data_IF_088331379715
#
_entry.id   IF_088331379715
#
_cell.length_a   1.000
_cell.length_b   1.000
_cell.length_c   1.000
_cell.angle_alpha   90.00
_cell.angle_beta   90.00
_cell.angle_gamma   90.00
#
_symmetry.space_group_name_H-M   'P 1'
#
loop_
_entity.id
_entity.type
_entity.pdbx_description
1 polymer ?
#
# COMPACT_ATOMS: atom_id res chain seq x y z
N UNK A 1 -6.49 0.01 20.80
CA UNK A 1 -5.32 -0.27 20.53
C UNK A 1 -5.72 -0.97 19.03
N UNK A 2 -4.91 -1.01 18.39
CA UNK A 2 -4.98 -1.45 16.91
C UNK A 2 -4.22 -2.57 16.47
N UNK A 3 -4.35 -3.84 16.11
CA UNK A 3 -4.06 -5.22 15.87
C UNK A 3 -3.95 -5.29 14.57
N UNK A 4 -2.35 -5.59 13.89
CA UNK A 4 -2.04 -6.00 12.79
C UNK A 4 -2.82 -7.67 12.46
N UNK A 5 -3.54 -7.98 11.43
CA UNK A 5 -4.17 -9.02 11.24
C UNK A 5 -3.75 -9.35 10.32
N UNK A 6 -3.37 -10.83 10.05
CA UNK A 6 -2.70 -11.46 8.89
C UNK A 6 -3.55 -12.74 8.84
N UNK A 7 -4.02 -13.08 7.36
CA UNK A 7 -4.68 -13.93 6.86
C UNK A 7 -4.79 -14.31 5.55
N UNK A 8 -5.33 -15.60 4.97
CA UNK A 8 -5.30 -15.33 3.42
C UNK A 8 -6.96 -15.15 3.06
N UNK A 9 -7.03 -14.24 1.83
CA UNK A 9 -8.42 -13.65 2.07
C UNK A 9 -8.65 -13.64 0.13
N UNK A 10 -9.57 -13.67 -0.09
CA UNK A 10 -9.78 -13.58 -1.44
C UNK A 10 -10.10 -12.05 -1.89
N UNK A 11 -9.26 -12.01 -3.12
CA UNK A 11 -9.01 -10.61 -4.02
C UNK A 11 -9.28 -10.80 -5.08
N UNK A 12 -9.30 -9.44 -5.74
CA UNK A 12 -9.56 -9.37 -7.30
C UNK A 12 -8.41 -10.07 -7.86
N UNK A 13 -7.42 -10.05 -7.61
CA UNK A 13 -6.34 -11.17 -8.14
C UNK A 13 -6.37 -12.76 -7.62
N UNK A 14 -7.28 -12.92 -7.30
CA UNK A 14 -7.27 -14.40 -6.28
C UNK A 14 -6.83 -14.88 -5.53
N UNK A 15 -6.30 -15.57 -4.88
CA UNK A 15 -6.28 -15.77 -3.00
C UNK A 15 -4.97 -15.40 -3.18
N UNK A 16 -4.53 -14.14 -1.84
CA UNK A 16 -3.88 -13.76 -1.44
C UNK A 16 -3.70 -13.73 0.01
N UNK A 17 -2.47 -13.83 0.74
CA UNK A 17 -2.02 -13.12 1.66
C UNK A 17 -2.21 -11.49 2.42
N UNK A 18 -2.77 -11.16 2.61
CA UNK A 18 -3.66 -10.02 3.26
C UNK A 18 -3.45 -9.61 4.82
N UNK A 19 -2.20 -8.63 5.13
CA UNK A 19 -1.98 -8.17 5.99
C UNK A 19 -2.56 -6.81 6.38
N UNK A 20 -3.53 -6.56 7.36
CA UNK A 20 -4.33 -5.20 7.26
C UNK A 20 -4.24 -4.93 8.95
N UNK A 21 -5.19 -3.30 9.13
CA UNK A 21 -4.93 -3.05 10.41
C UNK A 21 -6.89 -2.03 10.44
N UNK A 22 -7.20 -1.62 11.38
CA UNK A 22 -7.89 -1.28 11.67
C UNK A 22 -7.93 0.05 12.38
N UNK A 23 -8.52 1.50 11.40
CA UNK A 23 -7.56 2.28 11.96
C UNK A 23 -8.78 3.39 12.37
N UNK A 24 -8.69 4.28 13.37
CA UNK A 24 -9.36 5.15 13.66
C UNK A 24 -9.13 6.67 13.03
N UNK A 25 -9.43 6.14 11.67
CA UNK A 25 -9.65 7.51 10.93
C UNK A 25 -10.37 7.55 9.52
N UNK A 26 -10.65 8.41 9.06
CA UNK A 26 -11.58 8.15 7.86
C UNK A 26 -11.54 7.26 6.59
N UNK A 27 -12.06 6.77 5.71
CA UNK A 27 -11.56 6.02 4.90
C UNK A 27 -11.21 7.02 3.79
N UNK A 28 -11.46 8.17 3.71
CA UNK A 28 -10.81 9.40 2.63
C UNK A 28 -9.51 9.72 2.93
N UNK A 29 -9.16 9.91 4.03
CA UNK A 29 -8.22 10.48 4.28
C UNK A 29 -6.86 9.03 4.34
N UNK A 30 -7.19 8.15 4.71
CA UNK A 30 -6.54 6.66 4.31
C UNK A 30 -6.16 6.72 2.79
N UNK A 31 -7.45 6.57 1.79
CA UNK A 31 -7.13 6.49 0.74
C UNK A 31 -6.04 8.16 -0.01
N UNK A 32 -6.27 9.03 0.75
CA UNK A 32 -5.58 10.29 -0.06
C UNK A 32 -4.22 10.02 0.48
N UNK A 33 -3.74 9.62 1.74
CA UNK A 33 -2.17 9.07 2.40
C UNK A 33 -1.79 8.31 1.42
N UNK A 34 -2.49 6.99 0.79
CA UNK A 34 -2.06 6.33 -0.28
C UNK A 34 -1.68 6.26 -1.52
N UNK A 35 -2.79 6.99 -1.88
CA UNK A 35 -2.27 7.92 -3.42
C UNK A 35 -1.67 8.42 -3.63
N UNK A 36 -1.09 9.50 -2.55
CA UNK A 36 -0.18 10.91 -2.96
C UNK A 36 1.33 10.19 -2.64
N UNK A 37 2.11 10.05 -3.85
CA UNK A 37 3.28 9.51 -4.49
C UNK A 37 4.29 9.92 -3.65
N UNK A 38 4.23 11.61 -3.44
CA UNK A 38 5.09 11.81 -2.08
C UNK A 38 5.27 11.73 -1.10
N UNK A 39 3.97 11.26 -0.45
CA UNK A 39 4.20 10.88 0.82
C UNK A 39 4.12 9.12 1.03
N UNK A 40 4.73 7.72 0.22
CA UNK A 40 4.61 6.94 -0.10
C UNK A 40 6.09 6.88 0.95
N UNK A 41 7.34 8.05 0.83
CA UNK A 41 8.25 7.17 1.54
C UNK A 41 8.26 7.38 3.18
N UNK A 42 7.03 8.07 3.40
CA UNK A 42 6.47 8.62 5.15
C UNK A 42 5.67 6.93 5.72
N UNK A 43 5.39 6.12 5.30
CA UNK A 43 5.05 5.40 5.51
C UNK A 43 5.60 3.96 5.29
N UNK A 44 5.81 3.89 4.11
CA UNK A 44 6.74 2.50 3.14
C UNK A 44 8.10 2.49 3.15
N UNK A 45 8.54 1.43 3.57
CA UNK A 45 9.60 1.12 4.52
C UNK A 45 10.58 0.86 3.50
N UNK A 46 10.40 0.50 2.04
CA UNK A 46 11.11 -0.20 1.05
C UNK A 46 10.95 1.34 0.12
N UNK A 47 10.25 2.36 0.27
CA UNK A 47 10.13 3.27 -0.58
C UNK A 47 11.37 4.39 0.23
N UNK A 48 12.35 5.20 -0.24
CA UNK A 48 13.19 6.13 0.12
C UNK A 48 12.28 7.73 -0.63
N UNK A 49 12.39 7.37 -1.84
CA UNK A 49 11.65 8.61 -2.79
C UNK A 49 10.91 7.97 -4.23
N UNK A 50 10.31 8.90 -4.70
CA UNK A 50 9.65 8.51 -5.51
C UNK A 50 9.52 9.82 -7.07
N UNK A 51 9.60 9.32 -8.55
CA UNK A 51 9.77 9.72 -9.25
C UNK A 51 8.46 9.80 -10.14
N UNK A 52 7.64 10.32 -10.17
CA UNK A 52 6.52 9.35 -10.59
C UNK A 52 5.49 10.19 -11.98
N UNK A 53 5.03 10.57 -12.87
CA UNK A 53 4.71 10.81 -13.91
C UNK A 53 3.48 12.01 -13.41
N UNK A 54 2.50 11.10 -12.56
CA UNK A 54 1.50 11.64 -11.62
C UNK A 54 1.70 12.10 -9.96
N UNK A 55 1.54 13.14 -9.35
CA UNK A 55 1.68 13.07 -7.66
C UNK A 55 0.42 12.06 -6.92
N UNK A 56 -0.89 12.30 -7.39
CA UNK A 56 -2.15 11.20 -7.34
C UNK A 56 -2.18 10.19 -8.18
N UNK A 57 -1.92 8.90 -7.91
CA UNK A 57 -2.02 7.83 -8.76
C UNK A 57 -3.03 7.69 -9.19
N UNK A 58 -3.22 7.12 -10.97
CA UNK A 58 -4.53 6.72 -10.98
C UNK A 58 -4.37 5.20 -11.64
N UNK A 59 -4.89 4.71 -12.76
CA UNK A 59 -4.77 3.44 -13.38
C UNK A 59 -3.56 3.54 -14.23
N UNK A 60 -2.58 4.79 -14.46
CA UNK A 60 -1.97 4.71 -15.83
C UNK A 60 -1.23 5.25 -15.63
N UNK A 61 -0.67 5.74 -14.04
CA UNK A 61 0.81 6.28 -13.95
C UNK A 61 2.01 5.43 -13.63
N UNK A 62 2.73 6.13 -14.22
CA UNK A 62 4.12 5.45 -13.99
C UNK A 62 5.03 6.00 -13.08
N UNK A 63 6.54 5.55 -13.18
CA UNK A 63 7.78 5.92 -12.42
C UNK A 63 8.35 5.34 -12.50
N UNK A 64 9.29 5.40 -11.20
CA UNK A 64 10.43 4.71 -10.48
C UNK A 64 10.21 5.22 -9.18
N UNK A 65 10.63 4.26 -8.11
CA UNK A 65 10.88 4.23 -6.94
C UNK A 65 12.21 4.42 -6.31
N UNK A 66 13.10 4.56 -5.82
CA UNK A 66 14.03 4.50 -4.81
C UNK A 66 14.05 3.68 -3.89
N UNK A 67 14.27 2.38 -3.96
CA UNK A 67 14.62 1.88 -2.74
C UNK A 67 15.88 2.08 -1.56
N UNK A 68 16.09 1.31 -0.74
CA UNK A 68 17.02 1.42 0.57
C UNK A 68 18.50 0.78 -0.48
N UNK A 69 19.47 1.69 -0.53
CA UNK A 69 20.71 1.78 -0.72
C UNK A 69 21.04 2.25 -1.95
N UNK A 70 19.98 2.96 -2.47
CA UNK A 70 19.93 4.06 -3.69
C UNK A 70 19.39 3.57 -4.96
N UNK A 71 19.16 2.08 -4.80
CA UNK A 71 18.89 1.78 -6.58
C UNK A 71 17.18 2.57 -7.06
N UNK A 72 17.24 2.71 -7.94
CA UNK A 72 16.05 3.39 -8.36
C UNK A 72 15.17 1.69 -9.50
N UNK A 73 13.96 1.96 -8.84
CA UNK A 73 13.45 0.69 -10.23
C UNK A 73 12.33 1.10 -10.51
N UNK A 74 12.01 0.86 -11.75
CA UNK A 74 10.49 1.46 -12.74
C UNK A 74 9.24 1.04 -12.34
N UNK A 75 8.44 1.35 -12.03
CA UNK A 75 7.10 1.09 -11.71
C UNK A 75 5.83 1.38 -12.77
N UNK A 76 5.12 0.70 -12.75
CA UNK A 76 3.63 1.24 -13.23
C UNK A 76 2.29 1.01 -12.34
N UNK A 77 1.39 1.62 -12.22
CA UNK A 77 0.19 0.89 -12.09
C UNK A 77 -0.70 0.54 -12.59
N UNK A 78 -1.20 -0.66 -12.19
CA UNK A 78 -1.72 -2.18 -13.14
C UNK A 78 -3.15 -1.71 -12.54
N UNK A 79 -3.69 -1.16 -11.40
CA UNK A 79 -5.42 -0.96 -11.50
C UNK A 79 -5.14 0.03 -10.17
N UNK A 80 -6.05 0.89 -10.54
CA UNK A 80 -6.44 1.85 -9.36
C UNK A 80 -8.08 2.62 -9.43
N UNK A 81 -8.71 1.35 -8.66
CA UNK A 81 -10.51 1.57 -8.74
C UNK A 81 -10.90 0.47 -7.26
N UNK A 82 -12.29 1.51 -7.08
CA UNK A 82 -12.72 1.51 -5.29
C UNK A 82 -11.39 1.04 -4.78
N UNK A 83 -11.09 1.81 -3.73
CA UNK A 83 -10.19 2.09 -2.87
C UNK A 83 -8.90 0.65 -3.27
N UNK A 84 -8.81 0.30 -4.07
CA UNK A 84 -7.71 -0.46 -4.13
C UNK A 84 -6.68 -0.66 -5.05
N UNK A 85 -5.28 -0.36 -5.38
CA UNK A 85 -4.23 -0.43 -6.31
C UNK A 85 -4.03 -1.22 -6.14
N UNK A 86 -2.77 -1.59 -7.40
CA UNK A 86 -1.97 -2.65 -7.53
C UNK A 86 -0.84 -2.21 -8.38
N UNK A 87 0.64 -2.04 -8.84
CA UNK A 87 1.47 -2.18 -8.81
C UNK A 87 2.09 -3.19 -9.64
N UNK A 88 3.54 -2.92 -10.35
CA UNK A 88 4.53 -3.65 -10.86
C UNK A 88 5.69 -3.28 -10.42
N UNK A 89 6.72 -3.18 -10.00
CA UNK A 89 7.96 -2.79 -9.96
C UNK A 89 8.85 -3.79 -10.67
N UNK A 90 9.47 -2.92 -11.81
CA UNK A 90 10.59 -3.87 -12.62
C UNK A 90 9.85 -4.70 -13.35
N UNK A 91 8.24 -4.32 -13.24
CA UNK A 91 7.72 -5.54 -14.34
C UNK A 91 7.40 -6.81 -13.28
N UNK A 92 7.61 -6.56 -12.57
CA UNK A 92 7.09 -7.71 -11.45
C UNK A 92 5.97 -7.38 -10.25
N UNK A 93 4.68 -8.13 -10.69
CA UNK A 93 3.89 -7.82 -9.59
C UNK A 93 4.00 -8.17 -8.46
N UNK A 94 3.99 -6.26 -7.75
CA UNK A 94 4.15 -6.04 -6.45
C UNK A 94 3.25 -6.45 -5.41
N UNK A 95 3.01 -5.72 -4.45
CA UNK A 95 1.66 -5.36 -3.43
C UNK A 95 0.81 -5.18 -4.16
N UNK A 96 -0.75 -5.54 -3.54
CA UNK A 96 -1.47 -4.38 -3.49
C UNK A 96 -1.90 -4.12 -2.56
N UNK A 97 -2.69 -2.66 -2.26
CA UNK A 97 -3.32 -2.22 -1.19
C UNK A 97 -4.69 -1.75 -1.29
N UNK A 98 -5.48 -1.76 -0.39
CA UNK A 98 -6.67 -0.87 0.02
C UNK A 98 -7.10 -0.26 1.04
N UNK A 99 -8.63 -0.18 1.24
CA UNK A 99 -9.14 0.97 1.49
C UNK A 99 -10.77 0.56 1.92
N UNK A 100 -10.88 -0.39 3.13
CA UNK A 100 -12.56 0.01 3.35
C UNK A 100 -13.07 0.80 4.15
N UNK A 101 -14.04 1.14 3.97
CA UNK A 101 -14.20 1.71 5.58
C UNK A 101 -15.18 0.91 6.28
N UNK A 102 -15.37 1.46 7.81
CA UNK A 102 -15.61 0.32 8.88
C UNK A 102 -16.25 1.76 9.75
N UNK A 103 -17.53 1.87 9.75
CA UNK A 103 -18.32 2.70 10.05
C UNK A 103 -17.40 4.79 9.96
N UNK A 104 -17.01 5.38 11.01
CA UNK A 104 -16.10 6.61 10.86
C UNK A 104 -14.89 5.91 10.86
N UNK A 105 -14.42 4.66 10.68
CA UNK A 105 -12.99 4.12 10.84
C UNK A 105 -12.58 3.64 9.47
N UNK A 106 -11.63 2.74 8.90
CA UNK A 106 -11.17 1.99 8.27
C UNK A 106 -10.17 1.01 8.08
N UNK A 107 -10.40 -0.07 7.50
CA UNK A 107 -9.28 -0.96 7.34
C UNK A 107 -8.52 -0.72 6.36
N UNK A 108 -7.04 -0.65 6.47
CA UNK A 108 -6.20 -0.75 5.87
C UNK A 108 -5.51 -1.78 5.34
N UNK A 109 -5.38 -2.33 4.51
CA UNK A 109 -4.61 -3.39 3.86
C UNK A 109 -3.64 -3.88 2.80
N UNK A 110 -2.33 -4.30 2.91
CA UNK A 110 -1.90 -5.31 2.09
C UNK A 110 -2.38 -6.25 1.63
N UNK A 111 -1.89 -6.33 -0.02
CA UNK A 111 -2.05 -7.83 -0.22
C UNK A 111 -0.92 -8.33 -1.25
N UNK A 112 -0.34 -9.55 -0.87
CA UNK A 112 0.77 -10.46 -0.91
C UNK A 112 0.34 -11.93 -2.02
N UNK A 113 1.67 -11.91 -2.70
CA UNK A 113 1.32 -13.31 -3.28
C UNK A 113 1.47 -14.40 -1.86
N UNK A 114 0.79 -15.40 -2.21
CA UNK A 114 0.99 -16.54 -0.83
C UNK A 114 2.38 -16.79 -1.03
N UNK A 115 3.12 -16.70 -1.44
CA UNK A 115 4.99 -16.84 -2.05
C UNK A 115 5.54 -15.72 -1.59
N UNK A 116 5.04 -14.71 -0.87
CA UNK A 116 6.06 -13.83 -0.65
C UNK A 116 5.74 -13.51 1.16
N UNK A 117 5.29 -14.19 1.54
CA UNK A 117 4.74 -14.43 2.92
C UNK A 117 5.82 -13.71 3.95
N UNK A 118 7.39 -13.52 3.83
CA UNK A 118 8.52 -13.24 4.08
C UNK A 118 8.11 -11.43 4.13
N UNK A 119 7.62 -11.07 3.11
CA UNK A 119 7.77 -9.84 2.98
C UNK A 119 6.36 -9.35 4.36
N UNK A 120 5.68 -9.69 4.68
CA UNK A 120 4.48 -9.28 5.79
C UNK A 120 4.95 -8.90 6.70
N UNK A 121 6.18 -9.07 7.51
CA UNK A 121 6.41 -7.87 8.44
C UNK A 121 6.48 -6.49 8.14
N UNK A 122 7.30 -6.49 7.14
CA UNK A 122 7.68 -4.66 6.09
C UNK A 122 6.30 -4.24 6.16
N UNK A 123 4.90 -5.23 5.67
CA UNK A 123 3.70 -4.95 5.25
C UNK A 123 3.12 -4.55 6.72
N UNK A 124 3.32 -5.16 7.66
CA UNK A 124 3.04 -4.85 9.36
C UNK A 124 3.46 -3.53 9.68
N UNK A 125 4.66 -2.89 9.44
CA UNK A 125 5.53 -2.05 9.38
C UNK A 125 4.96 -0.84 8.88
N UNK A 126 4.35 -0.76 7.79
CA UNK A 126 4.17 0.34 7.02
C UNK A 126 2.61 0.54 7.89
N UNK A 127 2.03 -0.31 7.82
CA UNK A 127 0.63 -0.59 8.65
C UNK A 127 0.77 0.71 9.75
N UNK A 128 1.89 0.22 10.83
CA UNK A 128 1.95 1.21 11.70
C UNK A 128 2.24 2.83 11.56
N UNK A 129 3.11 3.20 10.69
CA UNK A 129 3.34 3.91 10.21
C UNK A 129 2.14 4.89 9.72
N UNK A 130 1.07 4.23 9.05
CA UNK A 130 0.27 4.71 8.35
C UNK A 130 -1.26 5.05 9.38
N UNK A 131 -0.72 4.10 10.54
CA UNK A 131 -1.93 4.71 11.43
C UNK A 131 -1.27 5.85 12.53
N UNK A 132 0.08 6.33 12.50
CA UNK A 132 0.97 7.42 13.25
C UNK A 132 0.69 8.49 12.28
N UNK A 133 0.77 8.51 11.14
CA UNK A 133 0.21 9.51 10.49
C UNK A 133 -1.26 9.97 10.14
N UNK A 134 -2.03 9.18 10.06
CA UNK A 134 -3.54 9.52 10.41
C UNK A 134 -4.10 9.74 11.41
N UNK A 135 -3.78 9.27 12.49
CA UNK A 135 -4.20 9.93 14.02
C UNK A 135 -3.00 10.58 14.97
N UNK A 136 -2.08 10.99 14.24
CA UNK A 136 -1.60 11.91 15.88
C UNK A 136 -1.50 13.20 15.17
#
# INVERSE_FOLDING_TARGET
MSKTDVGVERTPDGRRLVVSRTIDAPADEAWTLLTDTQRWPEWGPSVRAVDSSQRVIDGETSGRVRLPGGFWLPFEITSCVDRRWTWEVARVPATGHFVEARGQGCRVGFELSLLAGGYAPVCARALGHIERLLTD
#
